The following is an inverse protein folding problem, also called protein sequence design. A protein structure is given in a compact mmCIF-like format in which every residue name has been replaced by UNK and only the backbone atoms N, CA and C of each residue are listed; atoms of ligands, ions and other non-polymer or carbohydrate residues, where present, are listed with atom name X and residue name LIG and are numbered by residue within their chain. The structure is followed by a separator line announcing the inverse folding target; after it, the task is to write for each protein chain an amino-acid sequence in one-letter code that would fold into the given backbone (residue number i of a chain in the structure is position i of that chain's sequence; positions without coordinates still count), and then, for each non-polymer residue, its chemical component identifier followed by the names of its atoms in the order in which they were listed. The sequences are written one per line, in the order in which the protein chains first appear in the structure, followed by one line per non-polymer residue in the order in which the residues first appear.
data_IF_825455405411
#
_entry.id   IF_825455405411
#
_cell.length_a   1.000
_cell.length_b   1.000
_cell.length_c   1.000
_cell.angle_alpha   90.00
_cell.angle_beta   90.00
_cell.angle_gamma   90.00
#
_symmetry.space_group_name_H-M   'P 1'
#
loop_
_entity.id
_entity.type
_entity.pdbx_description
1 polymer ?
#
# COMPACT_ATOMS: atom_id res chain seq x y z
N UNK A 1 -18.22 -7.53 -14.92
CA UNK A 1 -16.52 -7.59 -15.81
C UNK A 1 -15.24 -8.30 -14.54
N UNK A 2 -15.88 -8.26 -13.44
CA UNK A 2 -14.92 -8.66 -12.54
C UNK A 2 -15.80 -9.85 -11.89
N UNK A 3 -17.11 -10.42 -12.34
CA UNK A 3 -17.59 -12.00 -12.06
C UNK A 3 -16.60 -13.03 -12.15
N UNK A 4 -15.73 -13.29 -13.24
CA UNK A 4 -14.75 -14.38 -13.56
C UNK A 4 -13.94 -14.46 -12.17
N UNK A 5 -13.62 -13.52 -11.62
CA UNK A 5 -12.76 -13.29 -10.56
C UNK A 5 -13.55 -13.75 -8.78
N UNK A 6 -14.99 -12.97 -8.96
CA UNK A 6 -15.31 -13.52 -8.04
C UNK A 6 -15.64 -15.16 -8.01
N UNK A 7 -16.20 -15.88 -9.08
CA UNK A 7 -16.49 -17.07 -9.49
C UNK A 7 -14.99 -18.27 -8.86
N UNK A 8 -14.01 -17.26 -9.22
CA UNK A 8 -12.52 -18.04 -8.81
C UNK A 8 -12.30 -18.30 -7.52
N UNK A 9 -12.60 -17.25 -6.50
CA UNK A 9 -12.42 -16.58 -5.71
C UNK A 9 -13.47 -17.26 -4.68
N UNK A 10 -14.49 -17.51 -5.41
CA UNK A 10 -15.87 -18.80 -4.86
C UNK A 10 -15.64 -19.73 -4.88
N UNK A 11 -15.28 -20.66 -5.93
CA UNK A 11 -14.43 -21.97 -5.80
C UNK A 11 -13.61 -22.30 -4.97
N UNK A 12 -12.94 -21.57 -4.93
CA UNK A 12 -11.59 -21.31 -3.89
C UNK A 12 -12.25 -21.27 -2.73
N UNK A 13 -12.51 -20.44 -2.06
CA UNK A 13 -13.39 -20.29 -0.90
C UNK A 13 -13.95 -21.88 -0.40
N UNK A 14 -14.89 -22.15 -1.21
CA UNK A 14 -15.29 -23.88 -1.51
C UNK A 14 -14.52 -24.72 -1.05
N UNK A 15 -13.94 -24.93 -1.70
CA UNK A 15 -12.44 -25.76 -1.95
C UNK A 15 -12.10 -25.96 -0.58
N UNK A 16 -11.44 -24.92 0.08
CA UNK A 16 -11.56 -24.40 1.21
C UNK A 16 -12.29 -24.60 2.47
N UNK A 17 -13.62 -24.46 2.40
CA UNK A 17 -14.66 -24.94 3.22
C UNK A 17 -14.77 -26.40 3.26
N UNK A 18 -13.87 -27.06 2.35
CA UNK A 18 -14.29 -28.69 2.55
C UNK A 18 -13.47 -29.54 3.86
N UNK A 19 -12.16 -28.46 3.95
CA UNK A 19 -11.54 -29.09 4.98
C UNK A 19 -11.50 -27.99 6.17
N UNK A 20 -11.32 -26.41 5.82
CA UNK A 20 -11.95 -25.74 7.26
C UNK A 20 -12.78 -25.67 8.27
N UNK A 21 -12.57 -26.00 9.31
CA UNK A 21 -13.46 -26.33 10.22
C UNK A 21 -14.51 -24.90 10.45
N UNK A 22 -13.77 -23.69 9.78
CA UNK A 22 -14.40 -22.40 10.13
C UNK A 22 -14.57 -21.22 9.08
N UNK A 23 -15.51 -20.38 9.18
CA UNK A 23 -16.01 -19.26 8.05
C UNK A 23 -14.48 -17.91 8.67
N UNK A 24 -13.69 -18.04 9.47
CA UNK A 24 -12.90 -17.00 9.52
C UNK A 24 -11.36 -17.44 9.35
N UNK A 25 -11.56 -18.88 9.37
CA UNK A 25 -10.63 -19.72 9.05
C UNK A 25 -10.18 -19.93 7.57
N UNK A 26 -11.22 -20.11 6.86
CA UNK A 26 -11.16 -19.88 5.51
C UNK A 26 -11.30 -18.60 4.81
N UNK A 27 -11.31 -17.67 5.39
CA UNK A 27 -11.12 -16.30 4.73
C UNK A 27 -9.71 -16.26 5.17
N UNK A 28 -9.14 -16.51 6.18
CA UNK A 28 -7.49 -16.67 6.54
C UNK A 28 -6.53 -17.13 5.57
N UNK A 29 -7.27 -18.45 5.26
CA UNK A 29 -6.25 -18.89 4.10
C UNK A 29 -6.80 -18.64 3.40
N UNK A 30 -7.68 -18.39 2.71
CA UNK A 30 -8.05 -17.83 1.36
C UNK A 30 -7.24 -16.41 0.83
N UNK A 31 -6.88 -15.49 2.40
CA UNK A 31 -5.70 -14.50 2.28
C UNK A 31 -4.32 -14.62 1.95
N UNK A 32 -3.75 -16.20 2.73
CA UNK A 32 -3.01 -16.23 2.67
C UNK A 32 -2.72 -16.57 1.34
N UNK A 33 -3.12 -17.35 0.63
CA UNK A 33 -2.98 -18.04 -0.55
C UNK A 33 -2.86 -17.01 -1.51
N UNK A 34 -3.97 -16.04 -2.02
CA UNK A 34 -3.88 -14.92 -2.84
C UNK A 34 -2.45 -14.14 -2.39
N UNK A 35 -2.22 -13.68 -0.95
CA UNK A 35 -0.90 -12.85 -0.91
C UNK A 35 0.70 -13.65 -0.90
N UNK A 36 0.23 -14.73 -0.58
CA UNK A 36 1.46 -15.73 -1.56
C UNK A 36 1.58 -15.63 -3.31
N UNK A 37 0.65 -15.65 -4.10
CA UNK A 37 1.12 -15.69 -5.31
C UNK A 37 1.32 -14.06 -5.87
N UNK A 38 0.76 -13.26 -4.83
CA UNK A 38 0.90 -11.78 -5.08
C UNK A 38 2.47 -10.97 -4.76
N UNK A 39 2.51 -12.20 -3.74
CA UNK A 39 4.13 -11.37 -3.03
C UNK A 39 5.21 -11.52 -4.38
N UNK A 40 5.70 -12.35 -5.21
CA UNK A 40 6.63 -12.11 -5.99
C UNK A 40 6.58 -10.87 -6.93
N UNK A 41 5.40 -10.44 -7.62
CA UNK A 41 4.79 -9.17 -8.18
C UNK A 41 5.24 -8.10 -7.13
N UNK A 42 4.67 -8.13 -5.80
CA UNK A 42 4.83 -6.95 -4.90
C UNK A 42 6.07 -6.82 -4.26
N UNK A 43 6.95 -7.66 -4.14
CA UNK A 43 8.16 -7.65 -4.06
C UNK A 43 8.77 -6.63 -5.10
N UNK A 44 8.68 -7.08 -6.37
CA UNK A 44 9.21 -5.94 -7.70
C UNK A 44 8.88 -4.56 -7.28
N UNK A 45 7.55 -4.23 -6.86
CA UNK A 45 7.20 -2.76 -6.62
C UNK A 45 8.08 -2.42 -5.48
N UNK A 46 8.09 -3.42 -4.35
CA UNK A 46 8.64 -2.84 -3.52
C UNK A 46 10.07 -2.47 -3.85
N UNK A 47 10.51 -3.03 -4.42
CA UNK A 47 12.29 -2.40 -4.74
C UNK A 47 11.96 -1.12 -5.59
N UNK A 48 11.15 -1.04 -6.19
CA UNK A 48 10.79 0.34 -7.38
C UNK A 48 10.96 1.23 -6.42
N UNK A 49 9.95 1.12 -5.28
CA UNK A 49 9.41 2.15 -4.37
C UNK A 49 10.49 2.29 -2.78
N UNK A 50 11.55 1.21 -2.96
CA UNK A 50 12.74 1.48 -1.81
C UNK A 50 13.64 3.07 -2.72
N UNK A 51 13.72 2.20 -3.80
CA UNK A 51 15.19 3.28 -5.14
C UNK A 51 14.33 4.18 -4.83
N UNK A 52 13.24 4.45 -4.91
CA UNK A 52 12.91 6.19 -4.73
C UNK A 52 12.93 6.66 -3.25
N UNK A 53 12.47 6.21 -2.69
CA UNK A 53 13.09 6.86 -1.02
C UNK A 53 14.79 7.41 -1.16
N UNK A 54 15.48 6.39 -1.47
CA UNK A 54 16.86 6.38 -1.64
C UNK A 54 17.06 8.06 -2.75
N UNK A 55 16.70 7.98 -3.86
CA UNK A 55 16.53 9.15 -4.42
C UNK A 55 15.96 10.71 -4.21
N UNK A 56 14.98 10.20 -2.99
CA UNK A 56 14.07 11.29 -2.41
C UNK A 56 15.24 12.54 -1.86
N UNK A 57 16.34 12.46 -0.85
CA UNK A 57 17.21 13.92 -0.74
C UNK A 57 17.18 14.47 -2.16
N UNK A 58 17.81 13.90 -3.33
CA UNK A 58 18.39 14.28 -4.79
C UNK A 58 16.93 14.97 -5.52
N UNK A 59 15.92 14.15 -5.49
CA UNK A 59 14.73 15.29 -5.47
C UNK A 59 14.27 16.24 -4.59
N UNK A 60 14.48 16.38 -3.79
CA UNK A 60 14.10 17.29 -2.90
C UNK A 60 15.15 18.72 -3.13
N UNK A 61 16.61 18.39 -3.02
CA UNK A 61 17.41 19.26 -3.66
C UNK A 61 17.05 20.08 -5.22
N UNK A 62 16.44 19.15 -6.17
CA UNK A 62 15.72 19.90 -7.05
C UNK A 62 14.58 20.29 -6.79
N UNK A 63 13.96 20.40 -6.30
CA UNK A 63 12.83 21.26 -5.54
C UNK A 63 13.36 22.54 -5.20
N UNK A 64 13.81 22.53 -3.95
CA UNK A 64 14.51 23.46 -3.69
C UNK A 64 15.55 24.92 -4.48
N UNK A 65 16.32 23.92 -5.30
CA UNK A 65 17.07 24.51 -6.32
C UNK A 65 16.02 25.36 -7.80
N UNK A 66 14.95 24.62 -7.78
CA UNK A 66 14.08 25.32 -8.96
C UNK A 66 12.78 25.63 -7.99
N UNK A 67 12.96 26.31 -6.71
CA UNK A 67 11.43 26.28 -6.30
C UNK A 67 10.38 27.88 -6.93
N UNK A 68 11.55 28.69 -7.67
CA UNK A 68 10.93 30.21 -8.16
C UNK A 68 11.01 29.84 -9.62
N UNK A 69 10.62 28.41 -10.06
CA UNK A 69 10.80 28.36 -11.37
C UNK A 69 10.01 26.81 -11.67
N UNK A 70 8.52 26.64 -11.84
CA UNK A 70 7.89 25.57 -11.37
C UNK A 70 7.98 24.98 -12.50
N UNK A 71 8.47 25.54 -14.07
CA UNK A 71 8.39 24.80 -15.42
C UNK A 71 9.85 23.91 -15.40
N UNK A 72 10.40 24.72 -14.96
CA UNK A 72 12.34 24.07 -14.74
C UNK A 72 12.04 23.42 -13.85
N UNK A 73 11.59 23.25 -12.79
CA UNK A 73 11.52 22.13 -11.80
C UNK A 73 11.11 20.74 -12.04
N UNK A 74 9.93 20.98 -13.23
CA UNK A 74 9.14 20.01 -13.46
C UNK A 74 10.44 19.06 -14.80
N UNK A 75 10.86 20.17 -15.61
CA UNK A 75 12.16 19.36 -16.85
C UNK A 75 12.74 18.96 -16.26
N UNK A 76 13.68 18.90 -15.22
CA UNK A 76 14.99 18.63 -14.15
C UNK A 76 14.31 17.31 -13.76
N UNK A 77 13.07 17.67 -12.80
CA UNK A 77 12.57 16.61 -12.38
C UNK A 77 12.61 14.96 -13.75
N UNK A 78 11.95 15.76 -14.77
CA UNK A 78 11.76 14.53 -15.42
C UNK A 78 13.26 13.66 -16.29
N UNK A 79 13.88 14.65 -16.52
CA UNK A 79 15.62 14.51 -16.45
C UNK A 79 16.12 13.67 -15.43
N UNK A 80 15.75 13.90 -14.49
CA UNK A 80 16.27 12.80 -12.99
C UNK A 80 15.28 12.03 -13.26
N UNK A 81 14.08 11.35 -13.64
CA UNK A 81 13.66 10.23 -13.64
C UNK A 81 14.40 8.99 -14.85
N UNK A 82 14.75 10.10 -16.09
CA UNK A 82 15.20 9.71 -17.00
C UNK A 82 16.50 8.94 -16.53
N UNK A 83 17.55 9.72 -16.46
CA UNK A 83 18.74 9.04 -16.13
C UNK A 83 19.55 8.64 -14.95
N UNK A 84 18.24 8.28 -13.66
CA UNK A 84 18.09 6.72 -13.08
C UNK A 84 17.10 6.10 -13.23
N UNK A 85 16.67 5.74 -14.50
CA UNK A 85 15.94 4.54 -15.65
C UNK A 85 14.91 4.08 -14.02
N UNK A 86 14.27 5.26 -13.46
CA UNK A 86 13.07 4.79 -12.38
C UNK A 86 11.77 5.70 -13.18
N UNK A 87 10.85 4.84 -13.06
CA UNK A 87 9.69 4.58 -13.38
C UNK A 87 8.74 5.09 -12.13
N UNK A 88 8.30 6.50 -11.93
CA UNK A 88 7.12 6.63 -11.03
C UNK A 88 5.78 5.47 -10.38
N UNK A 89 5.24 5.14 -11.99
CA UNK A 89 3.99 4.33 -12.18
C UNK A 89 4.61 3.48 -11.64
N UNK A 90 5.67 2.59 -11.12
CA UNK A 90 6.24 1.21 -11.26
C UNK A 90 5.21 1.27 -9.78
N UNK A 91 5.10 2.33 -8.71
CA UNK A 91 4.98 2.21 -7.05
C UNK A 91 3.49 1.77 -7.52
N UNK A 92 2.61 2.56 -8.23
CA UNK A 92 0.86 2.82 -8.18
C UNK A 92 0.80 0.92 -8.96
N UNK A 93 1.24 0.53 -9.47
CA UNK A 93 1.34 -1.29 -9.93
C UNK A 93 0.83 -2.09 -8.95
N UNK A 94 0.99 -2.13 -7.95
CA UNK A 94 0.41 -2.99 -6.74
C UNK A 94 -1.67 -2.65 -6.66
N UNK A 95 -1.99 -1.49 -6.97
CA UNK A 95 -3.07 -0.82 -6.41
C UNK A 95 -3.41 -0.72 -7.71
N UNK A 96 -2.99 -1.24 -8.66
CA UNK A 96 -3.95 -1.69 -10.09
C UNK A 96 -4.30 -3.11 -9.88
N UNK A 97 -3.53 -3.73 -9.35
CA UNK A 97 -3.98 -5.04 -9.55
C UNK A 97 -4.55 -5.85 -8.24
N UNK A 98 -4.16 -4.94 -7.20
CA UNK A 98 -5.26 -5.10 -5.88
C UNK A 98 -6.54 -4.64 -5.85
N UNK A 99 -6.86 -3.75 -6.63
CA UNK A 99 -8.40 -2.99 -7.23
C UNK A 99 -9.68 -4.55 -7.70
N UNK A 100 -8.95 -4.62 -8.64
CA UNK A 100 -9.84 -6.17 -9.05
C UNK A 100 -10.05 -7.07 -8.34
N UNK A 101 -9.30 -7.52 -7.38
CA UNK A 101 -9.17 -8.15 -6.40
C UNK A 101 -10.24 -8.53 -5.48
N UNK A 102 -10.13 -7.17 -4.41
CA UNK A 102 -10.15 -6.56 -3.49
C UNK A 102 -11.83 -6.44 -3.94
N UNK A 103 -12.39 -5.84 -4.80
CA UNK A 103 -14.01 -5.60 -5.57
C UNK A 103 -14.18 -7.23 -5.41
N UNK A 104 -13.70 -7.88 -6.18
CA UNK A 104 -14.21 -9.43 -6.52
C UNK A 104 -14.32 -9.97 -4.72
N UNK A 105 -13.44 -10.01 -3.57
CA UNK A 105 -13.73 -10.47 -2.98
C UNK A 105 -14.35 -10.03 -1.67
N UNK A 106 -14.60 -8.39 -1.96
CA UNK A 106 -15.57 -7.65 -1.08
C UNK A 106 -16.90 -8.04 -1.34
N UNK A 107 -17.40 -8.24 -2.89
CA UNK A 107 -18.49 -8.49 -3.00
C UNK A 107 -18.65 -9.95 -2.54
N UNK A 108 -17.79 -11.35 -2.83
CA UNK A 108 -18.45 -12.47 -2.29
C UNK A 108 -18.17 -12.29 -0.60
N UNK A 109 -17.34 -11.41 -0.19
CA UNK A 109 -17.76 -11.34 1.23
C UNK A 109 -18.75 -10.76 1.57
N UNK A 110 -19.45 -9.54 1.24
CA UNK A 110 -20.43 -8.74 1.79
C UNK A 110 -21.57 -9.91 1.57
N UNK A 111 -21.58 -10.71 0.66
CA UNK A 111 -22.89 -11.27 0.23
C UNK A 111 -22.34 -12.96 0.48
N UNK A 112 -22.24 -13.50 1.23
CA UNK A 112 -21.60 -14.41 1.95
C UNK A 112 -23.12 -15.60 2.05
N UNK A 113 -24.16 -15.00 2.49
CA UNK A 113 -25.58 -15.60 2.72
C UNK A 113 -26.00 -15.87 0.95
N UNK A 114 -25.64 -15.33 -0.12
CA UNK A 114 -26.33 -15.32 -1.14
C UNK A 114 -25.08 -16.39 -2.07
N UNK A 115 -24.07 -16.90 -1.57
CA UNK A 115 -23.35 -17.58 -2.14
C UNK A 115 -22.96 -18.89 -1.27
N UNK A 116 -23.94 -19.07 0.03
CA UNK A 116 -23.67 -20.22 0.78
C UNK A 116 -24.49 -20.25 1.31
N UNK A 117 -26.13 -20.93 0.96
CA UNK A 117 -27.06 -21.12 2.07
C UNK A 117 -27.11 -21.38 3.42
N UNK A 118 -26.43 -22.59 3.43
CA UNK A 118 -25.82 -22.97 5.28
C UNK A 118 -24.90 -22.84 5.67
N UNK A 119 -24.40 -22.11 6.30
CA UNK A 119 -23.53 -21.58 7.65
C UNK A 119 -23.70 -20.68 8.75
N UNK A 120 -23.44 -21.59 9.71
CA UNK A 120 -22.82 -19.98 11.16
C UNK A 120 -21.58 -19.27 10.25
N UNK A 121 -21.74 -18.54 9.55
CA UNK A 121 -20.82 -17.61 9.74
C UNK A 121 -20.01 -16.94 10.84
N UNK A 122 -19.33 -17.61 11.51
CA UNK A 122 -18.33 -17.35 12.61
C UNK A 122 -16.66 -17.19 12.97
N UNK A 123 -16.38 -17.20 13.12
CA UNK A 123 -14.75 -17.21 13.58
C UNK A 123 -14.93 -17.62 14.93
N UNK A 124 -14.43 -18.84 15.49
CA UNK A 124 -14.45 -19.79 15.99
C UNK A 124 -15.10 -19.06 17.50
N UNK A 125 -15.78 -18.59 17.57
CA UNK A 125 -16.74 -17.43 18.40
C UNK A 125 -16.08 -16.68 18.66
N UNK A 126 -15.01 -16.05 18.48
CA UNK A 126 -14.09 -14.85 18.93
C UNK A 126 -14.87 -13.77 18.13
N UNK A 127 -15.44 -13.74 16.91
CA UNK A 127 -16.26 -13.35 15.97
C UNK A 127 -17.64 -14.04 15.86
N UNK A 128 -18.70 -14.11 16.20
CA UNK A 128 -19.85 -14.84 16.51
C UNK A 128 -20.47 -14.48 15.20
N UNK A 129 -20.37 -13.90 14.37
CA UNK A 129 -21.35 -13.16 12.92
C UNK A 129 -20.50 -12.17 11.94
N UNK A 130 -19.80 -12.91 11.45
CA UNK A 130 -18.92 -11.71 9.82
C UNK A 130 -19.87 -11.51 9.20
N UNK A 131 -20.89 -11.77 9.07
CA UNK A 131 -21.89 -10.54 7.99
C UNK A 131 -22.47 -9.76 9.07
N UNK A 132 -22.93 -9.44 10.43
CA UNK A 132 -22.68 -8.12 11.22
C UNK A 132 -21.81 -7.32 10.73
N UNK A 133 -21.90 -5.73 11.33
CA UNK A 133 -21.22 -4.65 11.05
C UNK A 133 -20.79 -4.16 12.46
N UNK A 134 -19.66 -3.32 12.78
CA UNK A 134 -19.58 -2.89 14.06
C UNK A 134 -20.81 -2.18 14.75
N UNK A 135 -21.73 -1.51 13.35
CA UNK A 135 -22.64 0.01 13.79
C UNK A 135 -23.77 -1.34 14.50
N UNK A 136 -24.22 -2.52 13.84
CA UNK A 136 -25.28 -3.18 14.15
C UNK A 136 -25.06 -4.06 15.22
N UNK A 137 -23.78 -4.53 15.66
CA UNK A 137 -23.45 -4.91 16.40
C UNK A 137 -23.75 -4.48 18.18
N UNK A 138 -22.74 -2.60 18.05
CA UNK A 138 -22.98 -2.11 18.90
C UNK A 138 -24.91 -1.24 19.42
N UNK A 139 -25.29 -1.41 18.42
CA UNK A 139 -26.73 -0.90 18.87
C UNK A 139 -27.64 -2.27 19.84
N UNK A 140 -26.92 -3.49 19.44
CA UNK A 140 -27.25 -4.77 20.30
C UNK A 140 -26.94 -4.94 21.58
N UNK A 141 -25.72 -4.12 21.66
CA UNK A 141 -25.06 -3.67 23.01
C UNK A 141 -23.45 -3.79 23.03
N UNK A 142 -23.14 -3.14 23.80
CA UNK A 142 -21.64 -2.97 24.12
C UNK A 142 -20.41 -4.44 23.69
N UNK A 143 -21.08 -4.96 24.97
CA UNK A 143 -20.93 -6.46 25.06
C UNK A 143 -20.55 -7.64 23.79
N UNK A 144 -21.77 -7.35 22.73
CA UNK A 144 -21.77 -7.95 22.11
C UNK A 144 -21.02 -7.75 20.72
N UNK A 145 -20.89 -5.92 20.89
CA UNK A 145 -19.85 -5.83 19.79
C UNK A 145 -18.12 -5.62 19.99
N UNK A 146 -18.16 -5.91 21.39
CA UNK A 146 -16.47 -6.12 21.73
C UNK A 146 -15.73 -6.52 20.67
N UNK A 147 -15.90 -7.75 20.29
CA UNK A 147 -15.11 -8.25 19.13
C UNK A 147 -15.28 -7.58 17.56
N UNK A 148 -16.11 -6.80 17.30
CA UNK A 148 -16.28 -6.57 16.06
C UNK A 148 -15.63 -5.05 16.34
N UNK A 149 -15.70 -4.41 17.53
CA UNK A 149 -15.19 -2.95 17.87
C UNK A 149 -13.37 -3.40 17.74
N UNK A 150 -12.98 -4.34 18.30
CA UNK A 150 -11.65 -5.02 18.87
C UNK A 150 -10.78 -5.14 17.38
N UNK A 151 -11.72 -5.77 16.38
CA UNK A 151 -11.76 -6.16 14.44
C UNK A 151 -11.32 -4.59 14.15
N UNK A 152 -12.32 -3.99 14.17
CA UNK A 152 -12.18 -2.47 13.56
C UNK A 152 -11.04 -1.85 14.00
N UNK A 153 -10.50 -1.26 15.11
CA UNK A 153 -9.63 -1.08 15.92
C UNK A 153 -8.04 -1.68 15.34
N UNK A 154 -7.88 -3.06 15.22
CA UNK A 154 -6.68 -3.92 14.58
C UNK A 154 -6.82 -2.99 12.99
N UNK A 155 -7.98 -3.59 12.63
CA UNK A 155 -7.74 -2.60 11.17
C UNK A 155 -7.08 -1.37 10.89
N UNK A 156 -7.56 -0.35 11.88
CA UNK A 156 -7.03 1.12 11.87
C UNK A 156 -5.36 0.89 12.19
N UNK A 157 -5.18 -0.08 13.11
CA UNK A 157 -3.58 0.12 13.70
C UNK A 157 -3.07 -0.50 12.63
N UNK A 158 -3.47 -2.11 12.29
CA UNK A 158 -2.50 -2.32 11.19
C UNK A 158 -1.94 -1.65 9.64
N UNK A 159 -3.34 -1.17 9.41
CA UNK A 159 -2.56 -0.29 8.12
C UNK A 159 -2.31 1.27 8.32
N UNK A 160 -2.29 1.82 9.55
CA UNK A 160 -1.34 2.53 10.20
C UNK A 160 0.27 2.44 10.09
N UNK A 161 0.75 1.26 10.30
CA UNK A 161 1.90 0.83 10.83
C UNK A 161 2.49 0.72 9.49
N UNK A 162 2.40 0.38 8.26
CA UNK A 162 3.39 0.42 7.12
C UNK A 162 3.14 1.91 6.70
N UNK A 163 2.02 2.98 6.84
CA UNK A 163 2.45 3.95 6.29
C UNK A 163 3.63 4.91 7.74
N UNK A 164 3.38 4.64 8.81
CA UNK A 164 4.20 5.12 9.83
C UNK A 164 5.82 4.97 9.07
N UNK A 165 5.88 3.55 9.11
CA UNK A 165 7.23 3.19 8.36
C UNK A 165 7.72 3.95 7.41
N UNK A 166 7.12 3.95 6.38
CA UNK A 166 7.40 4.80 5.04
C UNK A 166 7.48 5.91 5.78
N UNK A 167 7.34 6.66 6.34
CA UNK A 167 7.20 8.38 6.73
C UNK A 167 8.60 8.50 7.44
N UNK A 168 9.29 7.16 8.02
CA UNK A 168 10.71 7.30 8.92
C UNK A 168 11.55 7.28 7.89
N UNK A 169 11.54 7.33 6.70
CA UNK A 169 12.64 7.28 5.96
C UNK A 169 12.55 8.74 5.12
N UNK A 170 12.00 9.77 5.79
CA UNK A 170 12.02 10.95 5.13
C UNK A 170 11.80 12.02 6.11
N UNK A 171 12.66 12.92 5.89
CA UNK A 171 13.02 14.09 6.54
C UNK A 171 12.15 15.84 6.27
N UNK A 172 12.16 16.32 7.18
CA UNK A 172 11.30 17.70 7.32
C UNK A 172 9.99 17.67 7.10
N UNK A 173 9.61 18.78 6.54
CA UNK A 173 7.79 19.07 5.90
C UNK A 173 7.43 17.80 5.43
N UNK A 174 8.16 17.14 4.72
CA UNK A 174 7.63 16.08 3.34
C UNK A 174 6.79 14.86 4.62
N UNK A 175 7.50 14.75 5.74
CA UNK A 175 7.57 13.62 6.35
C UNK A 175 6.02 14.40 7.35
N UNK A 176 6.15 15.37 8.01
CA UNK A 176 5.05 15.81 8.73
C UNK A 176 3.71 15.51 7.99
N UNK A 177 3.51 16.02 6.71
CA UNK A 177 2.53 15.63 5.91
C UNK A 177 2.03 14.34 5.28
N UNK A 178 2.78 13.43 5.36
CA UNK A 178 2.78 12.30 5.22
C UNK A 178 2.08 11.32 6.07
N UNK A 179 2.46 11.57 7.36
CA UNK A 179 2.27 11.43 9.21
C UNK A 179 0.99 12.09 8.94
N UNK A 180 0.82 13.25 8.73
CA UNK A 180 -0.76 13.92 8.94
C UNK A 180 -1.54 12.37 7.87
N UNK A 181 -1.28 12.47 6.44
CA UNK A 181 -2.56 11.84 5.74
C UNK A 181 -2.63 10.42 5.97
N UNK A 182 -1.45 9.82 6.61
CA UNK A 182 -1.51 8.45 7.27
C UNK A 182 -2.70 8.66 8.19
N UNK A 183 -2.62 9.43 9.59
CA UNK A 183 -3.59 9.48 10.56
C UNK A 183 -4.64 9.57 9.99
N UNK A 184 -5.41 10.71 8.96
CA UNK A 184 -6.14 11.25 8.05
C UNK A 184 -7.11 9.65 8.25
N UNK A 185 -5.89 9.61 6.73
CA UNK A 185 -6.45 8.01 6.43
C UNK A 185 -6.91 7.03 7.21
N UNK A 186 -6.14 6.81 8.88
CA UNK A 186 -6.47 5.86 9.43
C UNK A 186 -8.17 6.02 9.97
N UNK A 187 -8.17 7.44 10.23
CA UNK A 187 -9.27 7.91 10.82
C UNK A 187 -10.66 7.79 10.09
N UNK A 188 -10.85 7.89 8.45
CA UNK A 188 -11.22 8.01 7.45
C UNK A 188 -11.75 5.94 7.37
N UNK A 189 -10.83 5.23 7.50
CA UNK A 189 -10.79 3.46 7.76
C UNK A 189 -11.92 2.98 8.56
N UNK A 190 -11.62 3.75 10.07
CA UNK A 190 -12.47 3.59 10.93
C UNK A 190 -13.84 4.13 10.87
N UNK A 191 -13.96 5.10 10.30
CA UNK A 191 -15.57 5.79 9.63
C UNK A 191 -15.80 4.89 8.84
N UNK A 192 -14.85 4.50 7.71
CA UNK A 192 -15.88 3.11 6.42
C UNK A 192 -16.11 2.12 7.26
N UNK A 193 -14.98 1.22 8.11
CA UNK A 193 -15.11 0.42 8.70
C UNK A 193 -16.21 -0.12 9.57
N UNK A 194 -16.73 1.21 9.85
CA UNK A 194 -17.98 0.88 11.42
C UNK A 194 -19.29 0.39 10.58
N UNK A 195 -19.32 0.59 9.45
CA UNK A 195 -20.22 -0.01 8.02
C UNK A 195 -19.97 -1.03 7.34
N UNK A 196 -18.74 -1.67 7.65
CA UNK A 196 -18.34 -2.83 6.59
C UNK A 196 -19.02 -4.31 7.62
N UNK A 197 -18.86 -5.39 7.15
CA UNK A 197 -19.31 -6.57 7.53
C UNK A 197 -18.21 -6.88 8.12
N UNK A 198 -17.72 -7.90 9.40
CA UNK A 198 -17.12 -8.02 9.79
C UNK A 198 -16.11 -9.19 9.63
N UNK A 199 -16.77 -9.72 8.67
CA UNK A 199 -15.16 -10.59 7.91
C UNK A 199 -14.72 -10.06 6.61
N UNK A 200 -15.87 -8.91 6.20
CA UNK A 200 -14.70 -7.47 5.35
C UNK A 200 -13.68 -7.61 6.32
N UNK A 201 -13.73 -7.26 7.70
CA UNK A 201 -12.48 -6.37 7.75
C UNK A 201 -11.64 -7.14 8.58
N UNK A 202 -12.01 -8.96 8.72
CA UNK A 202 -11.04 -9.48 8.81
C UNK A 202 -10.08 -9.97 8.20
N UNK A 203 -10.64 -9.93 6.62
CA UNK A 203 -10.37 -9.93 5.61
C UNK A 203 -8.62 -9.03 5.41
N UNK A 204 -9.46 -7.81 5.69
CA UNK A 204 -8.30 -6.83 5.73
C UNK A 204 -7.28 -6.60 6.77
N UNK A 205 -7.91 -6.94 7.65
CA UNK A 205 -6.69 -7.34 9.27
C UNK A 205 -5.48 -8.42 8.57
N UNK A 206 -6.18 -9.31 8.38
CA UNK A 206 -5.16 -10.45 8.13
C UNK A 206 -4.16 -9.69 6.44
N UNK A 207 -4.73 -9.47 5.83
CA UNK A 207 -4.31 -8.44 4.69
C UNK A 207 -2.96 -7.77 4.63
N UNK A 208 -3.41 -6.75 5.88
CA UNK A 208 -2.41 -5.84 6.38
C UNK A 208 -1.37 -6.21 7.40
N UNK A 209 -1.97 -7.52 8.19
CA UNK A 209 -0.95 -8.11 9.16
C UNK A 209 0.15 -8.83 8.07
N UNK A 210 -0.31 -9.55 6.87
CA UNK A 210 0.81 -9.50 6.09
C UNK A 210 1.33 -9.05 5.16
N UNK A 211 1.36 -7.53 4.92
CA UNK A 211 2.12 -6.61 4.61
C UNK A 211 2.30 -5.80 5.49
N UNK A 212 2.65 -5.65 6.72
CA UNK A 212 3.41 -5.54 7.83
C UNK A 212 4.47 -5.94 7.94
N UNK A 213 4.49 -7.77 7.46
CA UNK A 213 5.40 -9.07 8.00
C UNK A 213 6.26 -8.51 6.82
N UNK A 214 5.71 -8.61 5.33
CA UNK A 214 6.40 -7.75 4.43
C UNK A 214 6.96 -7.36 4.22
N UNK A 215 6.45 -5.92 4.55
CA UNK A 215 7.28 -4.21 5.41
C UNK A 215 8.60 -4.47 5.61
N UNK A 216 8.66 -5.09 6.83
CA UNK A 216 9.65 -5.40 8.44
C UNK A 216 10.76 -6.08 7.44
N UNK A 217 9.97 -7.48 7.10
CA UNK A 217 11.05 -8.14 6.46
C UNK A 217 11.99 -8.18 5.23
N UNK A 218 11.24 -7.21 4.25
CA UNK A 218 11.85 -7.31 2.89
C UNK A 218 12.30 -5.77 2.86
N UNK A 219 11.27 -5.00 3.26
CA UNK A 219 11.33 -3.15 2.59
C UNK A 219 12.90 -3.01 2.97
N UNK A 220 13.04 -3.33 4.73
CA UNK A 220 14.48 -3.02 5.00
C UNK A 220 15.53 -3.14 4.37
N UNK A 221 15.65 -4.62 4.27
CA UNK A 221 16.93 -5.25 3.83
C UNK A 221 16.97 -4.93 2.22
N UNK A 222 15.90 -4.43 1.12
CA UNK A 222 16.01 -4.03 -0.30
C UNK A 222 16.27 -2.50 -0.36
N UNK A 223 15.63 -1.77 0.80
CA UNK A 223 16.46 -0.28 1.16
C UNK A 223 17.81 -0.83 1.60
N UNK A 224 18.17 -1.23 2.08
CA UNK A 224 19.32 -0.72 3.12
C UNK A 224 20.68 -1.14 1.74
N UNK A 225 20.49 -2.41 1.14
CA UNK A 225 21.11 -2.82 0.04
C UNK A 225 21.22 -2.04 -1.25
N UNK A 226 19.85 -1.35 -1.42
CA UNK A 226 19.72 0.18 -2.31
C UNK A 226 20.50 1.21 -2.30
N UNK A 227 20.60 1.66 -0.56
CA UNK A 227 21.61 2.88 -0.14
C UNK A 227 22.89 2.03 -0.53
N UNK A 228 23.09 1.18 -0.43
CA UNK A 228 24.91 0.54 -0.70
C UNK A 228 24.67 0.74 -1.82
N UNK A 229 23.95 0.16 -2.63
CA UNK A 229 24.35 -0.19 -4.41
C UNK A 229 24.14 1.57 -4.87
N UNK A 230 23.66 2.51 -4.28
CA UNK A 230 23.48 3.41 -4.97
C UNK A 230 24.90 4.32 -4.80
N UNK A 231 24.96 4.36 -2.80
CA UNK A 231 26.86 4.85 -2.62
C UNK A 231 27.55 4.28 -3.88
N UNK A 232 27.85 2.84 -3.88
CA UNK A 232 29.00 2.48 -4.47
C UNK A 232 28.46 3.16 -5.68
N UNK A 233 27.38 3.20 -6.80
CA UNK A 233 27.61 4.10 -7.74
C UNK A 233 27.53 5.43 -8.10
N UNK A 234 27.54 6.26 -6.92
CA UNK A 234 28.15 7.32 -6.41
C UNK A 234 29.68 7.43 -6.32
N UNK A 235 30.27 6.07 -6.21
CA UNK A 235 31.69 6.32 -5.76
C UNK A 235 32.63 5.37 -7.16
N UNK A 236 31.46 4.88 -7.92
CA UNK A 236 31.88 4.51 -9.28
C UNK A 236 31.35 4.79 -10.35
N UNK A 237 30.52 6.46 -10.27
CA UNK A 237 30.26 7.31 -10.98
C UNK A 237 31.32 8.28 -11.72
N UNK A 238 32.05 8.17 -13.05
CA UNK A 238 33.21 8.70 -13.35
C UNK A 238 32.13 10.53 -13.00
N UNK A 239 32.89 11.47 -12.57
CA UNK A 239 32.61 12.45 -12.15
C UNK A 239 32.11 13.07 -13.79
N UNK A 240 31.33 12.94 -14.80
CA UNK A 240 30.59 13.63 -15.86
C UNK A 240 29.08 14.41 -15.15
N UNK A 241 29.53 15.38 -14.15
CA UNK A 241 28.40 16.18 -14.55
C UNK A 241 29.16 17.79 -14.98
N UNK A 242 29.45 17.50 -16.27
CA UNK A 242 30.04 18.69 -16.88
C UNK A 242 29.02 19.92 -16.91
N UNK A 243 28.57 20.41 -15.40
CA UNK A 243 27.64 21.57 -15.56
C UNK A 243 28.54 23.03 -16.09
N UNK A 244 28.82 22.48 -18.02
CA UNK A 244 28.89 23.27 -18.57
C UNK A 244 27.90 24.89 -18.05
N UNK A 245 28.39 25.72 -17.44
CA UNK A 245 28.22 26.73 -17.78
C UNK A 245 27.86 27.37 -18.91
N UNK A 246 26.82 27.41 -19.90
CA UNK A 246 27.11 28.03 -20.55
C UNK A 246 26.67 29.83 -20.75
N UNK A 247 28.24 29.97 -20.69
CA UNK A 247 28.52 31.52 -20.94
C UNK A 247 27.60 32.17 -21.86
N UNK A 248 26.96 33.15 -21.32
CA UNK A 248 26.03 34.03 -22.80
C UNK A 248 26.81 34.69 -23.64
N UNK A 249 26.81 34.04 -24.74
CA UNK A 249 27.91 34.90 -25.67
C UNK A 249 26.98 36.31 -26.27
N UNK A 250 28.09 37.07 -25.47
CA UNK A 250 27.67 38.68 -25.74
C UNK A 250 26.97 38.73 -27.41
N UNK A 251 25.90 39.44 -26.98
CA UNK A 251 25.19 40.01 -28.71
C UNK A 251 26.03 40.99 -29.12
N UNK A 252 26.90 40.24 -30.69
CA UNK A 252 27.24 41.22 -31.37
C UNK A 252 26.46 42.84 -31.75
N UNK A 253 27.06 43.79 -31.05
CA UNK A 253 26.52 44.82 -31.64
C UNK A 253 26.88 45.34 -32.79
N UNK A 254 25.84 45.56 -33.21
CA UNK A 254 26.12 45.93 -34.99
C UNK A 254 26.71 47.85 -34.80
N UNK A 255 28.14 47.22 -35.67
CA UNK A 255 28.30 48.64 -35.84
C UNK A 255 27.91 49.20 -37.04
N UNK A 256 27.23 50.15 -36.58
CA UNK A 256 26.99 51.53 -37.64
C UNK A 256 25.53 51.46 -38.52
#
# INVERSE_FOLDING_TARGET
MWDWIVNILFELLKLIQTFAVDWGLSIIILVVIIRLLLTPLMLKSTKSTARMQVLQPKMLEIQERYADDPQRQAEEMQKFYSENKFNPMAGCLPLLIQMPILFALFTLLRNLPQYFNDGTFSFFNILPDLTTTPSASFADGFMVALPALVCLILFAVLTLIPQLYMSRNQTGQQAQSMRMMAVVMTVMMLWMGWSLPVGVLLYYDVSSAWQVIQQIFVTQKVIDKAKADEEERLKNAPLQVEVTRREKKPRPHKKK
#
